data_IF_565010241603
#
_entry.id   IF_565010241603
#
_cell.length_a   1.000
_cell.length_b   1.000
_cell.length_c   1.000
_cell.angle_alpha   90.00
_cell.angle_beta   90.00
_cell.angle_gamma   90.00
#
_symmetry.space_group_name_H-M   'P 1'
#
loop_
_entity.id
_entity.type
_entity.pdbx_description
1 polymer ?
#
# COMPACT_ATOMS: atom_id res chain seq x y z
N UNK A 1 -27.41 11.83 14.38
CA UNK A 1 -26.63 11.95 15.48
C UNK A 1 -26.32 10.29 16.31
N UNK A 2 -25.28 10.28 16.77
CA UNK A 2 -24.77 8.93 17.17
C UNK A 2 -24.48 9.22 19.00
N UNK A 3 -24.99 8.25 19.42
CA UNK A 3 -24.55 8.31 20.90
C UNK A 3 -23.38 7.87 21.18
N UNK A 4 -22.69 8.77 22.26
CA UNK A 4 -21.55 8.48 22.42
C UNK A 4 -20.46 6.92 22.46
N UNK A 5 -21.46 6.20 23.26
CA UNK A 5 -21.30 5.13 24.02
C UNK A 5 -20.88 3.92 22.28
N UNK A 6 -21.70 4.10 20.74
CA UNK A 6 -22.09 3.83 19.79
C UNK A 6 -20.69 4.29 18.58
N UNK A 7 -19.97 5.55 18.97
CA UNK A 7 -19.38 5.68 18.28
C UNK A 7 -18.00 5.57 18.14
N UNK A 8 -17.68 4.44 18.91
CA UNK A 8 -16.27 3.38 18.62
C UNK A 8 -16.74 2.10 17.39
N UNK A 9 -17.73 1.94 17.80
CA UNK A 9 -18.33 0.78 16.46
C UNK A 9 -18.70 1.27 15.21
N UNK A 10 -19.33 2.71 15.31
CA UNK A 10 -19.43 3.54 14.14
C UNK A 10 -18.70 3.95 13.46
N UNK A 11 -17.56 4.21 14.23
CA UNK A 11 -16.20 4.48 13.22
C UNK A 11 -15.43 3.26 12.63
N UNK A 12 -15.65 2.53 12.95
CA UNK A 12 -15.29 0.96 12.33
C UNK A 12 -16.15 0.33 11.32
N UNK A 13 -17.26 1.67 11.12
CA UNK A 13 -18.19 0.92 9.84
C UNK A 13 -17.56 2.06 8.57
N UNK A 14 -17.40 2.64 9.20
CA UNK A 14 -16.57 4.35 8.11
C UNK A 14 -15.30 3.34 7.34
N UNK A 15 -15.58 3.56 5.86
CA UNK A 15 -14.85 2.95 5.12
C UNK A 15 -13.91 4.27 4.81
N UNK A 16 -12.74 4.08 3.61
CA UNK A 16 -11.53 4.74 3.00
C UNK A 16 -12.09 6.02 2.52
N UNK A 17 -13.55 5.46 1.76
CA UNK A 17 -13.95 6.12 0.64
C UNK A 17 -14.70 7.58 1.39
N UNK A 18 -15.47 6.69 2.54
CA UNK A 18 -15.93 8.07 3.79
C UNK A 18 -14.87 8.93 4.52
N UNK A 19 -13.80 8.48 4.47
CA UNK A 19 -12.91 9.52 5.29
C UNK A 19 -12.15 10.26 4.16
N UNK A 20 -12.11 9.64 3.07
CA UNK A 20 -11.66 10.41 1.72
C UNK A 20 -12.07 11.71 1.46
N UNK A 21 -13.68 11.51 1.52
CA UNK A 21 -14.37 12.66 1.54
C UNK A 21 -13.91 13.90 2.46
N UNK A 22 -13.68 13.70 3.68
CA UNK A 22 -13.41 14.66 4.54
C UNK A 22 -11.88 15.38 4.89
N UNK A 23 -10.98 14.27 3.80
CA UNK A 23 -9.54 14.65 4.11
C UNK A 23 -9.32 15.30 2.85
N UNK A 24 -9.98 14.71 1.83
CA UNK A 24 -9.61 15.59 0.52
C UNK A 24 -10.35 17.09 0.47
N UNK A 25 -10.91 17.87 1.54
CA UNK A 25 -11.05 19.22 1.86
C UNK A 25 -9.91 20.01 2.09
N UNK A 26 -8.95 19.08 3.17
CA UNK A 26 -7.80 19.73 3.74
C UNK A 26 -7.38 20.62 2.92
N UNK A 27 -6.53 20.68 1.51
CA UNK A 27 -5.74 21.61 0.76
C UNK A 27 -6.73 22.56 0.16
N UNK A 28 -8.17 22.22 -0.09
CA UNK A 28 -8.85 23.62 0.19
C UNK A 28 -8.79 24.42 1.12
N UNK A 29 -9.12 23.77 2.29
CA UNK A 29 -9.04 24.62 4.11
C UNK A 29 -7.92 25.48 4.01
N UNK A 30 -6.80 24.70 3.96
CA UNK A 30 -5.16 25.42 4.21
C UNK A 30 -5.04 26.41 3.09
N UNK A 31 -5.65 26.62 1.80
CA UNK A 31 -5.13 27.21 0.85
C UNK A 31 -6.19 28.58 1.20
N UNK A 32 -7.71 28.33 1.71
CA UNK A 32 -8.44 29.11 2.02
C UNK A 32 -7.72 30.38 3.05
N UNK A 33 -8.02 32.18 2.69
CA UNK A 33 -7.92 33.37 3.58
C UNK A 33 -8.59 33.31 4.27
N UNK A 34 -9.49 33.10 4.48
CA UNK A 34 -11.19 33.83 5.21
C UNK A 34 -12.47 32.66 5.17
N UNK A 35 -12.91 32.44 6.17
CA UNK A 35 -13.95 31.27 6.54
C UNK A 35 -15.19 31.90 6.42
N UNK A 36 -15.14 33.30 6.47
CA UNK A 36 -16.60 33.80 6.75
C UNK A 36 -16.59 35.31 7.10
N UNK A 37 -17.73 35.75 7.20
CA UNK A 37 -18.10 37.33 7.71
C UNK A 37 -19.24 37.70 8.36
N UNK A 38 -18.97 38.71 8.81
CA UNK A 38 -20.14 39.40 9.64
C UNK A 38 -20.47 40.08 8.74
N UNK A 39 -22.42 39.81 8.65
CA UNK A 39 -23.37 40.66 8.09
C UNK A 39 -24.54 40.99 8.75
N UNK A 40 -25.28 42.17 8.27
CA UNK A 40 -26.09 42.45 8.95
C UNK A 40 -25.47 43.88 9.66
N UNK A 41 -26.15 44.25 10.92
CA UNK A 41 -25.58 45.23 11.80
C UNK A 41 -26.13 47.06 10.68
N UNK A 42 -26.97 46.31 9.59
CA UNK A 42 -26.85 47.73 8.90
C UNK A 42 -28.09 48.47 9.09
N UNK A 43 -28.31 49.67 9.25
CA UNK A 43 -29.31 50.48 9.75
C UNK A 43 -30.18 50.49 8.30
N UNK A 44 -32.10 50.15 8.17
CA UNK A 44 -32.80 50.01 7.40
C UNK A 44 -33.74 51.60 6.78
N UNK A 45 -33.93 52.12 5.85
CA UNK A 45 -34.40 52.92 5.27
C UNK A 45 -35.41 53.48 6.04
N UNK A 46 -36.03 52.92 7.06
CA UNK A 46 -37.17 53.11 8.48
C UNK A 46 -36.70 53.52 9.56
N UNK A 47 -35.56 53.27 9.80
CA UNK A 47 -34.53 53.98 10.83
C UNK A 47 -34.57 52.50 11.77
N UNK A 48 -34.78 51.06 11.57
CA UNK A 48 -34.71 50.26 12.61
C UNK A 48 -33.19 49.46 11.65
N UNK A 49 -32.90 48.50 12.67
CA UNK A 49 -31.19 47.89 12.36
C UNK A 49 -31.67 46.33 12.35
N UNK A 50 -30.35 45.62 11.53
CA UNK A 50 -30.40 44.33 11.45
C UNK A 50 -29.88 43.98 12.36
N UNK A 51 -29.79 42.87 12.81
CA UNK A 51 -28.99 42.02 13.80
C UNK A 51 -28.02 41.50 13.00
N UNK A 52 -26.41 42.33 13.31
CA UNK A 52 -25.46 41.08 12.93
C UNK A 52 -25.57 40.00 13.29
N UNK A 53 -24.62 38.69 12.34
CA UNK A 53 -25.08 37.66 11.82
C UNK A 53 -23.55 37.01 11.00
N UNK A 54 -23.12 35.98 11.73
CA UNK A 54 -22.14 35.14 10.62
C UNK A 54 -22.55 34.51 9.10
N UNK A 55 -21.97 34.81 8.42
CA UNK A 55 -22.18 34.16 7.13
C UNK A 55 -20.86 33.65 6.70
N UNK A 56 -21.12 31.98 7.18
CA UNK A 56 -19.91 31.10 6.49
C UNK A 56 -19.79 31.23 5.31
N UNK A 57 -18.66 30.67 4.85
CA UNK A 57 -17.90 30.28 3.33
C UNK A 57 -18.34 29.00 3.20
N UNK A 58 -18.57 28.43 1.37
CA UNK A 58 -18.68 27.36 1.29
C UNK A 58 -17.73 26.58 2.23
N UNK A 59 -17.15 26.75 1.80
CA UNK A 59 -15.71 25.32 2.76
C UNK A 59 -16.53 24.84 4.14
N UNK A 60 -16.48 25.90 4.79
CA UNK A 60 -17.48 25.97 6.27
C UNK A 60 -18.29 25.04 6.15
N UNK A 61 -19.22 25.28 5.27
CA UNK A 61 -20.75 24.57 4.98
C UNK A 61 -20.35 23.04 4.47
N UNK A 62 -19.55 23.01 3.37
CA UNK A 62 -19.28 21.63 3.17
C UNK A 62 -19.04 20.19 4.41
N UNK A 63 -17.71 21.40 5.08
CA UNK A 63 -17.03 19.97 6.17
C UNK A 63 -18.68 19.86 7.23
N UNK A 64 -18.68 21.12 8.05
CA UNK A 64 -20.57 20.41 8.62
C UNK A 64 -21.10 19.62 8.65
N UNK A 65 -21.23 20.01 7.24
CA UNK A 65 -22.37 19.01 6.63
C UNK A 65 -21.49 17.43 6.46
N UNK A 66 -20.64 17.47 5.73
CA UNK A 66 -19.81 15.87 5.99
C UNK A 66 -19.55 15.77 7.21
N UNK A 67 -19.15 16.43 8.37
CA UNK A 67 -18.82 15.75 9.84
C UNK A 67 -20.12 15.29 10.23
N UNK A 68 -21.46 15.99 10.13
CA UNK A 68 -22.51 14.98 10.26
C UNK A 68 -23.11 13.95 9.48
N UNK A 69 -23.05 13.75 8.15
CA UNK A 69 -23.00 12.82 7.01
C UNK A 69 -22.30 11.55 7.78
N UNK A 70 -20.71 11.82 8.07
CA UNK A 70 -20.33 10.91 8.84
C UNK A 70 -20.14 10.44 10.19
N UNK A 71 -21.58 10.68 10.69
CA UNK A 71 -21.51 10.55 12.17
C UNK A 71 -20.66 10.96 13.02
N UNK A 72 -19.50 11.49 12.99
CA UNK A 72 -18.18 12.10 13.78
C UNK A 72 -18.61 13.17 14.95
N UNK A 73 -19.96 13.43 14.71
CA UNK A 73 -20.54 14.31 16.08
C UNK A 73 -21.60 13.60 16.77
N UNK A 74 -20.82 13.01 17.97
CA UNK A 74 -21.80 12.54 18.89
C UNK A 74 -22.51 13.10 19.80
N UNK A 75 -23.53 12.57 20.54
CA UNK A 75 -24.27 13.20 21.21
C UNK A 75 -23.51 12.90 22.57
N UNK A 76 -23.09 13.90 23.71
CA UNK A 76 -22.60 13.91 24.89
C UNK A 76 -22.60 14.73 25.59
N UNK A 77 -23.01 14.80 26.69
CA UNK A 77 -22.96 16.23 27.67
C UNK A 77 -21.61 16.85 27.64
N UNK A 78 -21.24 17.40 26.59
CA UNK A 78 -20.15 18.71 26.56
C UNK A 78 -19.81 19.82 27.44
N UNK A 79 -21.25 19.88 27.85
CA UNK A 79 -20.99 21.29 28.64
C UNK A 79 -20.51 21.11 30.14
N UNK A 80 -20.41 19.49 30.74
CA UNK A 80 -19.64 19.49 31.63
C UNK A 80 -18.37 18.98 31.58
N UNK A 81 -17.75 18.62 30.39
CA UNK A 81 -16.83 18.15 29.58
C UNK A 81 -15.80 19.23 29.99
N UNK A 82 -14.84 19.04 31.00
CA UNK A 82 -13.81 20.24 31.50
C UNK A 82 -12.57 19.78 30.46
N UNK A 83 -12.01 18.52 30.20
CA UNK A 83 -10.90 18.53 29.45
C UNK A 83 -10.81 19.03 28.21
N UNK A 84 -12.01 18.84 27.86
CA UNK A 84 -12.28 19.50 26.45
C UNK A 84 -12.62 20.93 25.95
N UNK A 85 -13.01 21.43 27.14
CA UNK A 85 -12.60 23.27 27.63
C UNK A 85 -11.43 23.40 27.74
N UNK A 86 -10.69 22.45 28.42
CA UNK A 86 -8.83 23.34 28.59
C UNK A 86 -8.52 22.91 27.70
N UNK A 87 -8.41 21.74 26.89
CA UNK A 87 -7.94 21.43 24.91
C UNK A 87 -8.47 22.76 24.08
N UNK A 88 -9.29 23.26 23.91
CA UNK A 88 -9.60 23.85 23.27
C UNK A 88 -9.67 25.49 23.30
N UNK A 89 -9.28 25.81 24.71
CA UNK A 89 -8.57 27.29 25.16
C UNK A 89 -6.99 26.94 25.27
N UNK A 90 -6.33 25.85 24.91
CA UNK A 90 -5.11 26.32 24.57
C UNK A 90 -4.72 26.44 23.30
N UNK A 91 -4.01 27.27 22.66
CA UNK A 91 -4.04 27.24 21.36
C UNK A 91 -2.46 26.99 20.66
N UNK A 92 -1.82 26.30 21.63
CA UNK A 92 -0.74 25.68 20.79
C UNK A 92 -0.93 24.07 21.62
N UNK A 93 -1.57 23.67 22.07
CA UNK A 93 -2.39 22.28 21.87
C UNK A 93 -1.90 21.51 20.51
N UNK A 94 -1.29 19.96 20.69
CA UNK A 94 -0.75 19.24 19.86
C UNK A 94 -2.45 18.47 19.68
N UNK A 95 -2.99 17.99 18.66
CA UNK A 95 -3.90 17.64 18.89
C UNK A 95 -3.48 16.09 18.13
N UNK A 96 -2.37 16.06 18.08
CA UNK A 96 -1.78 14.79 17.10
C UNK A 96 -1.51 13.76 17.96
N UNK A 97 -1.66 13.72 19.57
CA UNK A 97 -2.09 12.61 20.58
C UNK A 97 -3.40 12.15 20.85
N UNK A 98 -3.82 13.05 20.42
CA UNK A 98 -5.58 11.87 21.17
C UNK A 98 -6.20 11.52 20.17
N UNK A 99 -6.81 10.36 20.79
CA UNK A 99 -7.48 9.43 19.97
C UNK A 99 -9.15 10.12 19.07
N UNK A 100 -9.33 9.20 17.65
CA UNK A 100 -10.12 9.43 17.05
C UNK A 100 -11.91 10.26 18.08
N UNK A 101 -12.00 9.36 19.05
CA UNK A 101 -13.31 9.48 19.68
C UNK A 101 -12.94 10.94 20.92
N UNK A 102 -11.54 11.25 21.27
CA UNK A 102 -11.67 12.60 21.71
C UNK A 102 -11.80 13.80 21.03
N UNK A 103 -11.08 13.52 19.54
CA UNK A 103 -11.21 14.44 18.50
C UNK A 103 -12.62 14.45 17.57
N UNK A 104 -13.11 13.27 17.93
CA UNK A 104 -14.88 14.02 17.58
C UNK A 104 -15.77 14.58 18.50
N UNK A 105 -15.33 14.55 20.04
CA UNK A 105 -15.85 14.94 21.23
C UNK A 105 -15.42 16.52 21.39
N UNK A 106 -14.08 16.84 20.55
CA UNK A 106 -13.93 18.27 20.14
C UNK A 106 -14.29 18.99 19.03
N UNK A 107 -14.57 18.26 18.48
CA UNK A 107 -15.76 18.99 16.77
C UNK A 107 -17.32 19.11 17.41
N UNK A 108 -17.69 18.18 18.40
CA UNK A 108 -19.27 18.06 18.81
C UNK A 108 -18.91 19.44 19.75
N UNK A 109 -17.99 19.53 20.69
CA UNK A 109 -17.94 21.14 21.42
C UNK A 109 -18.45 22.45 20.63
N UNK A 110 -17.55 21.88 19.58
CA UNK A 110 -16.98 23.03 18.65
C UNK A 110 -18.32 23.55 18.53
N UNK A 111 -19.08 22.51 17.25
CA UNK A 111 -20.41 22.60 16.89
C UNK A 111 -21.50 22.94 17.41
N UNK A 112 -21.44 22.64 18.92
CA UNK A 112 -22.38 22.83 19.72
C UNK A 112 -22.51 24.34 20.19
N UNK A 113 -21.36 24.68 20.11
CA UNK A 113 -21.07 26.02 21.33
C UNK A 113 -21.49 27.39 19.94
N UNK A 114 -21.33 26.63 18.64
CA UNK A 114 -21.75 27.75 17.50
C UNK A 114 -23.05 28.06 17.78
N UNK A 115 -23.92 27.01 18.23
CA UNK A 115 -25.64 27.57 18.43
C UNK A 115 -25.70 27.98 19.14
N UNK A 116 -24.93 28.61 20.44
CA UNK A 116 -24.96 29.10 21.39
C UNK A 116 -24.26 31.01 21.37
N UNK A 117 -23.19 30.33 20.33
CA UNK A 117 -22.33 31.74 20.08
C UNK A 117 -21.93 31.60 18.68
N UNK A 118 -22.90 32.61 17.95
CA UNK A 118 -22.78 32.75 16.43
C UNK A 118 -21.38 32.67 15.82
N UNK A 119 -20.88 32.11 14.91
CA UNK A 119 -19.57 32.22 13.99
C UNK A 119 -18.53 31.73 15.09
N UNK A 120 -19.00 30.73 16.03
CA UNK A 120 -17.82 29.84 16.71
C UNK A 120 -17.28 28.62 15.98
N UNK A 121 -17.77 28.04 14.95
CA UNK A 121 -17.40 27.00 14.03
C UNK A 121 -16.22 27.89 13.08
N UNK A 122 -16.76 28.37 12.41
CA UNK A 122 -15.82 30.07 11.52
C UNK A 122 -14.80 30.64 12.18
N UNK A 123 -14.94 31.20 13.78
CA UNK A 123 -13.65 31.45 14.40
C UNK A 123 -13.04 30.04 14.60
N UNK A 124 -12.99 28.98 14.70
CA UNK A 124 -12.42 27.85 15.11
C UNK A 124 -11.77 27.26 13.89
N UNK A 125 -11.82 27.64 12.30
CA UNK A 125 -11.23 27.53 11.45
C UNK A 125 -10.67 28.73 10.87
N UNK A 126 -10.54 29.91 11.55
CA UNK A 126 -9.39 31.02 10.88
C UNK A 126 -8.61 30.45 11.98
N UNK A 127 -8.81 30.44 13.35
CA UNK A 127 -7.54 30.04 14.26
C UNK A 127 -6.82 28.19 13.89
N UNK A 128 -7.48 27.96 13.05
CA UNK A 128 -6.50 26.34 12.74
C UNK A 128 -7.00 25.83 13.28
N UNK A 129 -7.75 25.37 13.94
CA UNK A 129 -8.58 24.32 15.18
C UNK A 129 -8.94 23.05 14.66
N UNK A 130 -9.92 23.61 13.62
CA UNK A 130 -10.64 22.53 12.76
C UNK A 130 -9.55 22.09 11.79
N UNK A 131 -8.98 22.46 11.10
CA UNK A 131 -8.08 21.79 10.06
C UNK A 131 -6.97 20.91 11.34
N UNK A 132 -6.32 21.53 12.44
CA UNK A 132 -5.29 20.41 13.04
C UNK A 132 -6.17 19.28 13.78
N UNK A 133 -7.94 19.63 14.14
CA UNK A 133 -8.39 18.09 14.40
C UNK A 133 -9.01 17.09 13.27
N UNK A 134 -8.98 17.73 12.49
CA UNK A 134 -9.62 17.11 10.82
C UNK A 134 -8.32 16.14 10.42
N UNK A 135 -6.87 16.77 10.43
CA UNK A 135 -5.65 15.99 10.05
C UNK A 135 -5.21 15.21 11.43
N UNK A 136 -5.30 15.71 12.70
CA UNK A 136 -5.38 14.66 13.41
C UNK A 136 -5.81 13.19 13.73
N UNK A 137 -7.16 13.07 13.03
CA UNK A 137 -8.38 12.32 12.95
C UNK A 137 -7.42 11.51 11.71
N UNK A 138 -7.24 12.43 10.58
CA UNK A 138 -7.23 11.35 9.78
C UNK A 138 -5.77 10.79 9.85
N UNK A 139 -4.94 11.35 10.09
CA UNK A 139 -3.46 10.54 11.25
C UNK A 139 -3.87 9.37 12.09
N UNK A 140 -4.86 9.30 12.80
CA UNK A 140 -5.38 8.21 13.52
C UNK A 140 -5.87 7.01 12.41
N UNK A 141 -7.22 7.33 11.74
CA UNK A 141 -7.67 6.48 10.53
C UNK A 141 -6.64 6.10 9.59
N UNK A 142 -5.58 7.00 9.17
CA UNK A 142 -4.99 6.19 8.64
C UNK A 142 -4.15 5.08 9.29
N UNK A 143 -3.72 5.65 10.43
CA UNK A 143 -2.71 4.34 10.53
C UNK A 143 -3.68 2.99 11.48
N UNK A 144 -5.07 3.71 11.46
CA UNK A 144 -6.13 2.27 11.62
C UNK A 144 -6.12 1.43 10.25
N UNK A 145 -5.70 1.79 9.42
CA UNK A 145 -6.09 1.10 8.18
C UNK A 145 -5.45 -0.73 8.19
N UNK A 146 -6.36 -2.04 9.17
CA UNK A 146 -6.26 -2.85 9.53
C UNK A 146 -6.13 -3.73 7.88
N UNK A 147 -5.23 -4.18 7.59
CA UNK A 147 -5.01 -5.14 6.37
C UNK A 147 -6.19 -6.38 6.71
N UNK A 148 -7.14 -6.26 5.56
CA UNK A 148 -7.96 -7.71 5.55
C UNK A 148 -7.36 -8.72 5.02
N UNK A 149 -8.71 -9.86 5.18
CA UNK A 149 -8.16 -10.74 4.56
C UNK A 149 -8.25 -10.92 2.98
N UNK A 150 -9.26 -10.26 2.56
CA UNK A 150 -9.74 -10.23 0.91
C UNK A 150 -7.96 -9.66 0.01
N UNK A 151 -7.38 -8.60 1.10
CA UNK A 151 -6.33 -8.04 0.57
C UNK A 151 -4.95 -8.77 0.44
N UNK A 152 -4.98 -9.48 2.12
CA UNK A 152 -3.96 -10.71 1.68
C UNK A 152 -4.22 -11.64 0.63
N UNK A 153 -5.45 -12.37 0.35
CA UNK A 153 -5.62 -13.15 -0.69
C UNK A 153 -5.45 -12.61 -1.74
N UNK A 154 -5.83 -11.24 -2.23
CA UNK A 154 -5.50 -10.47 -3.16
C UNK A 154 -3.74 -10.30 -3.70
N UNK A 155 -2.95 -10.03 -2.79
CA UNK A 155 -1.64 -10.64 -2.94
C UNK A 155 -0.99 -11.47 -3.20
N UNK A 156 -1.54 -12.54 -2.64
CA UNK A 156 -1.17 -13.47 -2.58
C UNK A 156 -1.17 -14.60 -3.70
N UNK A 157 -2.47 -15.01 -4.19
CA UNK A 157 -3.26 -15.32 -5.28
C UNK A 157 -2.92 -14.30 -6.42
N UNK A 158 -3.01 -13.17 -6.76
CA UNK A 158 -1.89 -12.81 -7.31
C UNK A 158 -0.90 -13.00 -7.75
N UNK A 159 0.09 -12.76 -7.10
CA UNK A 159 1.75 -13.24 -7.59
C UNK A 159 1.23 -14.47 -7.72
N UNK A 160 0.60 -15.83 -7.18
CA UNK A 160 0.83 -17.28 -8.23
C UNK A 160 0.25 -17.35 -9.04
N UNK A 161 -1.21 -16.44 -9.57
CA UNK A 161 -1.67 -16.54 -10.73
C UNK A 161 -0.45 -15.59 -11.62
N UNK A 162 0.17 -14.61 -11.49
CA UNK A 162 1.03 -14.12 -12.87
C UNK A 162 2.26 -14.86 -12.86
N UNK A 163 3.05 -15.76 -11.72
CA UNK A 163 3.67 -17.09 -11.61
C UNK A 163 3.66 -17.79 -13.00
N UNK A 164 2.07 -18.43 -12.58
CA UNK A 164 1.87 -19.37 -13.28
C UNK A 164 1.34 -19.52 -14.12
N UNK A 165 0.99 -18.14 -14.92
CA UNK A 165 0.60 -17.64 -16.37
C UNK A 165 1.49 -17.68 -16.81
N UNK A 166 2.83 -16.90 -16.42
CA UNK A 166 4.82 -16.92 -16.81
C UNK A 166 5.43 -18.41 -17.27
N UNK A 167 5.17 -19.44 -16.41
CA UNK A 167 5.89 -20.38 -16.01
C UNK A 167 6.10 -21.16 -17.79
N UNK A 168 4.66 -21.40 -18.53
CA UNK A 168 5.26 -21.99 -19.85
C UNK A 168 5.96 -21.23 -20.84
N UNK A 169 5.70 -20.22 -20.68
CA UNK A 169 6.38 -19.17 -21.34
C UNK A 169 8.04 -18.85 -21.16
N UNK A 170 8.59 -18.87 -20.31
CA UNK A 170 9.48 -18.29 -19.60
C UNK A 170 10.47 -18.91 -20.51
N UNK A 171 11.65 -17.92 -20.69
CA UNK A 171 12.86 -17.67 -21.29
C UNK A 171 12.71 -17.20 -23.24
N UNK A 172 10.97 -17.66 -23.29
CA UNK A 172 10.70 -17.02 -24.79
C UNK A 172 11.14 -15.62 -24.92
N UNK A 173 11.40 -15.66 -26.40
CA UNK A 173 11.92 -14.04 -26.68
C UNK A 173 10.23 -13.45 -26.84
N UNK A 174 10.14 -11.74 -26.70
CA UNK A 174 8.70 -11.30 -27.40
C UNK A 174 8.00 -12.27 -28.53
N UNK A 175 9.02 -11.56 -29.55
CA UNK A 175 8.85 -12.18 -30.80
C UNK A 175 8.19 -13.09 -30.99
N UNK A 176 8.62 -14.43 -30.24
CA UNK A 176 8.41 -16.09 -30.10
C UNK A 176 6.67 -15.67 -29.69
N UNK A 177 6.98 -15.12 -28.42
CA UNK A 177 5.34 -14.68 -27.81
C UNK A 177 4.09 -14.05 -28.65
N UNK A 178 4.78 -13.05 -29.27
CA UNK A 178 3.83 -12.56 -30.28
C UNK A 178 3.32 -13.25 -31.45
N UNK A 179 3.76 -14.48 -31.75
CA UNK A 179 3.02 -15.45 -32.70
C UNK A 179 1.88 -16.00 -32.19
N UNK A 180 1.81 -16.61 -31.12
CA UNK A 180 1.22 -17.15 -30.06
C UNK A 180 0.92 -16.50 -28.87
N UNK A 181 0.25 -15.63 -28.73
CA UNK A 181 0.21 -15.08 -27.10
C UNK A 181 -0.33 -15.45 -26.20
N UNK A 182 -0.06 -15.68 -24.99
CA UNK A 182 -0.60 -16.12 -23.44
C UNK A 182 -1.90 -15.38 -23.68
N UNK A 183 -2.85 -16.30 -23.08
CA UNK A 183 -4.42 -15.72 -23.44
C UNK A 183 -5.08 -16.46 -22.42
N UNK A 184 -4.75 -17.42 -22.30
CA UNK A 184 -5.25 -17.77 -20.86
C UNK A 184 -4.42 -19.02 -20.16
N UNK A 185 -4.48 -19.03 -19.08
CA UNK A 185 -3.47 -20.13 -17.99
C UNK A 185 -3.39 -21.59 -18.68
N UNK A 186 -2.34 -21.86 -19.39
CA UNK A 186 -1.61 -23.06 -19.99
C UNK A 186 -0.53 -23.82 -19.57
N UNK A 187 -0.27 -24.93 -19.30
CA UNK A 187 0.60 -25.31 -19.07
C UNK A 187 1.58 -26.93 -20.30
N UNK A 188 2.42 -27.06 -19.97
CA UNK A 188 3.41 -28.02 -20.66
C UNK A 188 4.01 -27.09 -21.69
N UNK A 189 4.78 -26.42 -21.21
CA UNK A 189 6.21 -25.43 -21.88
C UNK A 189 7.46 -25.67 -21.38
N UNK A 190 7.93 -24.57 -21.12
CA UNK A 190 9.23 -24.66 -20.57
C UNK A 190 9.70 -25.35 -19.35
N UNK A 191 9.22 -26.00 -18.86
CA UNK A 191 9.49 -27.47 -17.33
C UNK A 191 9.01 -28.06 -17.79
N UNK A 192 7.57 -28.13 -18.68
CA UNK A 192 7.06 -29.14 -18.82
C UNK A 192 6.15 -29.62 -17.89
N UNK A 193 5.43 -28.95 -17.06
CA UNK A 193 4.35 -29.07 -15.71
C UNK A 193 2.86 -28.27 -16.09
N UNK A 194 1.90 -29.17 -15.70
CA UNK A 194 0.44 -28.94 -15.69
C UNK A 194 0.61 -27.45 -15.49
N UNK A 195 -1.09 -26.92 -16.12
CA UNK A 195 -1.48 -25.73 -15.93
C UNK A 195 -1.67 -25.55 -14.38
N UNK A 196 -1.31 -23.76 -13.72
CA UNK A 196 -1.48 -23.34 -12.45
C UNK A 196 -0.26 -23.65 -11.24
N UNK A 197 0.95 -24.18 -12.28
CA UNK A 197 1.86 -24.43 -11.61
C UNK A 197 2.88 -23.40 -11.61
N UNK A 198 3.05 -22.81 -10.18
CA UNK A 198 3.67 -21.51 -9.93
C UNK A 198 5.16 -21.93 -10.02
N UNK A 199 6.31 -21.08 -9.86
CA UNK A 199 7.81 -21.21 -9.97
C UNK A 199 8.13 -21.08 -8.60
N UNK A 200 9.49 -20.50 -8.14
CA UNK A 200 10.50 -20.23 -7.34
C UNK A 200 9.78 -18.84 -6.38
N UNK A 201 9.47 -17.83 -7.46
CA UNK A 201 8.88 -16.62 -6.80
C UNK A 201 7.47 -17.04 -6.10
N UNK A 202 6.58 -17.59 -6.23
CA UNK A 202 5.02 -17.75 -5.56
C UNK A 202 5.99 -18.75 -4.42
N UNK A 203 7.06 -20.02 -4.70
CA UNK A 203 7.61 -20.37 -3.29
C UNK A 203 8.01 -20.03 -2.49
N UNK A 204 8.47 -18.59 -2.60
CA UNK A 204 9.76 -18.00 -1.77
C UNK A 204 8.25 -17.12 -1.20
N UNK A 205 7.93 -16.79 -2.02
CA UNK A 205 6.44 -15.37 -1.14
C UNK A 205 6.03 -16.45 -0.25
N UNK A 206 5.58 -17.38 -0.43
CA UNK A 206 4.70 -18.24 -0.02
C UNK A 206 5.97 -18.64 1.98
N UNK A 207 7.16 -18.87 1.47
CA UNK A 207 8.28 -19.13 2.65
C UNK A 207 8.34 -17.78 3.55
N UNK A 208 8.06 -16.80 3.06
CA UNK A 208 8.10 -15.55 3.44
C UNK A 208 6.73 -15.35 4.26
N UNK A 209 5.75 -15.23 3.50
CA UNK A 209 4.23 -15.23 4.16
C UNK A 209 4.43 -16.26 5.08
N UNK A 210 4.74 -17.65 5.45
CA UNK A 210 4.92 -18.61 6.70
C UNK A 210 5.30 -17.90 7.42
N UNK A 211 6.27 -17.55 7.57
CA UNK A 211 7.53 -17.23 8.78
C UNK A 211 6.80 -15.71 9.19
N UNK A 212 5.60 -14.76 8.46
CA UNK A 212 5.03 -14.02 8.88
C UNK A 212 3.99 -14.06 9.72
N UNK A 213 3.49 -15.70 10.11
CA UNK A 213 2.42 -16.32 10.65
C UNK A 213 2.97 -16.53 12.31
N UNK A 214 4.30 -15.99 12.31
CA UNK A 214 4.89 -15.77 13.68
C UNK A 214 5.61 -14.45 13.60
N UNK A 215 6.14 -14.32 14.94
CA UNK A 215 6.95 -13.19 15.18
C UNK A 215 7.83 -13.00 14.49
N UNK A 216 8.20 -11.41 13.81
CA UNK A 216 9.50 -11.77 13.11
C UNK A 216 10.34 -11.66 13.69
N UNK A 217 11.03 -12.73 12.33
CA UNK A 217 13.01 -13.13 12.72
C UNK A 217 13.34 -13.82 11.21
N UNK A 218 14.07 -12.62 11.45
CA UNK A 218 15.04 -13.15 9.83
C UNK A 218 15.34 -14.31 9.95
N UNK A 219 16.15 -15.10 10.60
CA UNK A 219 16.49 -16.36 11.15
C UNK A 219 15.41 -17.59 10.62
N UNK A 220 14.05 -17.39 10.89
CA UNK A 220 12.75 -17.89 10.50
C UNK A 220 12.38 -17.99 8.68
N UNK A 221 12.64 -16.42 8.38
CA UNK A 221 12.76 -16.81 6.90
C UNK A 221 13.27 -16.68 5.99
N UNK A 222 14.93 -17.09 6.72
CA UNK A 222 15.59 -17.54 5.71
C UNK A 222 16.23 -18.84 5.82
N UNK A 223 15.42 -19.71 6.80
CA UNK A 223 15.76 -21.35 7.10
C UNK A 223 14.40 -21.64 6.94
N UNK A 224 12.77 -20.73 6.08
CA UNK A 224 11.91 -21.57 5.45
C UNK A 224 12.27 -21.27 3.74
N UNK A 225 13.28 -20.17 3.58
CA UNK A 225 14.05 -20.51 1.78
C UNK A 225 15.08 -21.70 2.15
N UNK A 226 15.57 -22.04 2.99
CA UNK A 226 16.29 -23.43 3.31
C UNK A 226 15.42 -24.76 3.24
N UNK A 227 14.62 -24.46 3.91
CA UNK A 227 13.29 -25.74 3.92
C UNK A 227 12.75 -26.05 2.42
N UNK A 228 12.52 -24.58 1.62
CA UNK A 228 12.20 -25.37 0.34
C UNK A 228 12.87 -25.62 -0.50
N UNK A 229 14.30 -25.26 -0.61
CA UNK A 229 15.41 -25.51 -1.29
C UNK A 229 15.89 -27.29 -1.30
N UNK A 230 15.91 -27.14 0.43
CA UNK A 230 16.38 -28.83 0.63
C UNK A 230 15.33 -29.59 0.97
N UNK A 231 13.66 -29.54 1.16
CA UNK A 231 12.92 -30.34 1.72
C UNK A 231 11.64 -29.56 1.36
N UNK A 232 11.23 -29.14 -0.26
CA UNK A 232 10.53 -29.13 -1.11
C UNK A 232 9.09 -28.19 -0.50
N UNK A 233 9.67 -27.54 0.90
CA UNK A 233 8.66 -26.77 1.21
C UNK A 233 7.99 -25.62 0.57
N UNK A 234 6.67 -25.91 0.66
CA UNK A 234 6.33 -24.47 -0.50
C UNK A 234 6.39 -25.03 -1.80
N UNK A 235 6.84 -25.97 -2.43
CA UNK A 235 6.78 -26.79 -3.73
C UNK A 235 5.47 -26.44 -4.48
N UNK A 236 4.76 -26.10 -5.55
CA UNK A 236 4.07 -26.41 -6.08
C UNK A 236 3.29 -27.68 -6.43
N UNK A 237 4.34 -29.09 -6.76
CA UNK A 237 4.00 -30.16 -7.00
C UNK A 237 5.17 -31.11 -6.25
N UNK A 238 5.57 -30.89 -5.65
CA UNK A 238 6.97 -31.47 -4.86
C UNK A 238 7.82 -31.45 -4.71
N UNK A 239 8.78 -31.02 -5.82
CA UNK A 239 9.75 -30.56 -6.57
C UNK A 239 10.20 -29.06 -6.60
N UNK A 240 11.31 -28.67 -6.00
CA UNK A 240 12.21 -27.47 -6.21
C UNK A 240 12.34 -27.78 -7.75
N UNK A 241 12.34 -26.59 -8.61
CA UNK A 241 12.87 -25.94 -9.92
C UNK A 241 12.91 -24.65 -9.86
N UNK A 242 13.36 -24.07 -11.09
CA UNK A 242 13.86 -22.43 -11.36
C UNK A 242 14.76 -21.78 -10.37
N UNK A 243 15.13 -22.35 -9.78
CA UNK A 243 16.14 -21.31 -8.88
C UNK A 243 17.14 -20.23 -9.78
N UNK A 244 16.77 -18.91 -9.20
CA UNK A 244 18.21 -18.09 -10.01
C UNK A 244 19.51 -18.61 -9.19
N UNK A 245 20.43 -18.42 -9.73
CA UNK A 245 21.64 -18.83 -9.11
C UNK A 245 22.12 -17.97 -8.01
N UNK A 246 22.14 -16.54 -7.75
CA UNK A 246 22.05 -15.69 -6.44
C UNK A 246 21.07 -16.65 -5.37
N UNK A 247 20.06 -16.80 -5.88
CA UNK A 247 18.84 -17.09 -4.38
C UNK A 247 19.68 -18.78 -3.88
N UNK A 248 20.19 -19.24 -4.93
CA UNK A 248 20.69 -21.08 -4.63
C UNK A 248 22.08 -20.51 -3.76
N UNK A 249 23.09 -19.07 -4.23
CA UNK A 249 24.51 -19.43 -3.58
C UNK A 249 23.92 -18.44 -2.12
N UNK A 250 22.79 -17.96 -1.99
CA UNK A 250 22.50 -17.51 -0.70
C UNK A 250 21.75 -18.50 0.12
N UNK A 251 20.90 -19.30 -0.55
CA UNK A 251 20.34 -20.41 0.56
C UNK A 251 21.40 -21.10 1.06
N UNK A 252 22.54 -21.33 0.23
CA UNK A 252 23.32 -22.35 0.06
C UNK A 252 24.66 -21.82 1.51
N UNK A 253 24.76 -20.30 1.80
CA UNK A 253 25.20 -19.81 2.69
C UNK A 253 24.30 -20.14 4.44
N UNK A 254 23.40 -19.58 3.87
CA UNK A 254 21.94 -20.27 5.21
C UNK A 254 22.33 -20.85 6.06
N UNK A 255 22.35 -22.29 5.15
CA UNK A 255 22.33 -23.40 5.36
C UNK A 255 23.28 -23.54 6.27
N UNK A 256 24.87 -23.36 5.66
CA UNK A 256 26.04 -23.40 6.61
C UNK A 256 25.82 -22.41 7.82
N UNK A 257 25.02 -21.90 8.38
CA UNK A 257 24.65 -20.82 9.20
C UNK A 257 25.28 -19.53 8.96
N UNK A 258 25.39 -18.95 7.70
CA UNK A 258 25.49 -17.65 7.55
C UNK A 258 24.24 -17.07 8.32
N UNK A 259 24.56 -15.79 8.87
CA UNK A 259 23.16 -15.07 9.14
C UNK A 259 22.53 -14.24 8.04
N UNK A 260 21.26 -14.02 8.02
CA UNK A 260 20.45 -13.83 6.83
C UNK A 260 20.54 -12.54 6.24
N UNK A 261 20.93 -11.17 7.50
CA UNK A 261 21.14 -10.17 6.57
C UNK A 261 22.64 -10.56 5.72
N UNK A 262 23.45 -11.02 5.82
CA UNK A 262 25.12 -11.02 5.27
C UNK A 262 24.74 -12.16 4.03
N UNK A 263 23.58 -13.24 3.95
CA UNK A 263 23.54 -14.62 3.00
C UNK A 263 23.86 -14.25 1.43
N UNK A 264 22.72 -12.59 1.29
CA UNK A 264 23.16 -12.03 0.17
C UNK A 264 24.01 -11.72 -0.94
N UNK A 265 24.12 -11.97 -2.09
CA UNK A 265 25.20 -11.09 -2.77
C UNK A 265 24.62 -9.66 -3.03
N UNK A 266 26.37 -8.51 -2.31
CA UNK A 266 26.26 -7.26 -2.51
C UNK A 266 26.93 -6.74 -3.68
N UNK A 267 27.04 -7.71 -4.89
CA UNK A 267 27.73 -7.04 -5.99
C UNK A 267 27.38 -6.49 -7.04
N UNK A 268 27.45 -5.42 -7.80
CA UNK A 268 26.37 -5.26 -9.04
C UNK A 268 26.11 -6.03 -9.71
N UNK A 269 26.99 -7.29 -9.64
CA UNK A 269 26.40 -8.43 -10.78
C UNK A 269 25.24 -8.90 -9.68
N UNK A 270 24.91 -9.07 -8.71
CA UNK A 270 24.14 -9.79 -7.66
C UNK A 270 22.26 -9.16 -8.06
N UNK A 271 22.64 -8.20 -8.65
CA UNK A 271 20.99 -7.59 -8.93
C UNK A 271 19.88 -8.10 -9.58
N UNK A 272 19.81 -9.49 -9.74
CA UNK A 272 18.66 -10.22 -9.84
C UNK A 272 17.03 -9.70 -9.33
N UNK A 273 16.13 -10.19 -9.83
CA UNK A 273 15.03 -10.11 -9.77
C UNK A 273 14.52 -10.77 -8.18
N UNK A 274 15.26 -11.82 -7.76
CA UNK A 274 15.15 -13.09 -6.97
C UNK A 274 14.73 -12.37 -5.86
N UNK A 275 14.54 -11.61 -4.61
CA UNK A 275 14.66 -10.53 -3.79
C UNK A 275 12.97 -9.70 -4.31
N UNK A 276 12.94 -8.83 -5.21
CA UNK A 276 11.66 -8.48 -5.76
C UNK A 276 10.57 -9.31 -5.87
N UNK A 277 10.89 -10.61 -6.34
CA UNK A 277 9.24 -11.60 -6.50
C UNK A 277 8.50 -11.60 -5.65
N UNK A 278 9.92 -11.77 -4.74
CA UNK A 278 8.77 -12.44 -3.11
C UNK A 278 8.39 -11.52 -1.87
N UNK A 279 9.04 -10.57 -2.16
CA UNK A 279 8.77 -8.87 -1.26
C UNK A 279 7.33 -8.86 -0.65
N UNK A 280 6.74 -8.65 -1.63
CA UNK A 280 5.40 -8.39 -1.07
C UNK A 280 4.49 -8.61 -0.05
N UNK A 281 4.36 -9.69 0.72
CA UNK A 281 4.15 -10.46 1.65
C UNK A 281 4.51 -9.50 3.14
N UNK A 282 5.97 -8.79 3.09
CA UNK A 282 6.78 -8.35 3.82
C UNK A 282 5.80 -6.71 4.17
N UNK A 283 4.77 -6.34 3.24
CA UNK A 283 3.96 -5.10 3.13
C UNK A 283 2.94 -5.30 4.62
N UNK A 284 2.76 -6.56 5.10
CA UNK A 284 1.54 -7.16 6.12
C UNK A 284 2.27 -6.88 7.27
N UNK A 285 3.64 -6.17 7.27
CA UNK A 285 4.18 -6.65 8.92
C UNK A 285 4.77 -5.05 9.02
N UNK A 286 5.11 -4.06 7.75
CA UNK A 286 5.66 -3.05 7.71
C UNK A 286 4.68 -1.76 7.85
N UNK A 287 3.76 -1.59 6.90
CA UNK A 287 2.82 -1.00 6.65
C UNK A 287 2.26 0.11 7.96
N UNK A 288 2.50 -0.17 9.18
CA UNK A 288 2.12 0.78 10.09
C UNK A 288 3.38 1.36 10.50
N UNK A 289 4.53 0.94 10.13
CA UNK A 289 6.02 1.79 10.42
C UNK A 289 6.20 3.01 9.94
N UNK A 290 7.43 3.57 10.22
CA UNK A 290 7.50 4.74 9.65
C UNK A 290 8.41 4.70 8.22
N UNK A 291 8.37 5.39 7.36
CA UNK A 291 9.08 4.77 6.19
C UNK A 291 11.00 4.61 5.96
N UNK A 292 11.71 5.23 7.61
CA UNK A 292 12.49 4.90 7.81
C UNK A 292 12.96 3.63 7.67
N UNK A 293 11.82 2.62 8.95
CA UNK A 293 11.29 1.27 9.01
C UNK A 293 11.49 0.52 8.06
N UNK A 294 10.60 1.25 7.65
CA UNK A 294 10.16 0.29 6.19
C UNK A 294 11.28 -0.29 5.49
N UNK A 295 12.01 0.93 5.28
CA UNK A 295 12.84 0.60 4.30
C UNK A 295 14.25 -0.26 5.17
N UNK A 296 14.28 -0.22 6.46
CA UNK A 296 15.35 -0.75 7.27
C UNK A 296 14.87 -2.46 6.83
N UNK A 297 13.60 -2.39 7.09
CA UNK A 297 13.32 -4.21 7.71
C UNK A 297 13.52 -4.59 5.88
N UNK A 298 12.90 -4.09 4.62
CA UNK A 298 13.05 -4.19 3.55
C UNK A 298 14.15 -4.43 3.14
N UNK A 299 15.32 -3.85 3.78
CA UNK A 299 16.97 -4.06 3.52
C UNK A 299 17.25 -5.38 3.63
N UNK A 300 17.05 -5.51 5.11
CA UNK A 300 17.48 -6.34 5.50
C UNK A 300 16.40 -7.91 4.87
N UNK A 301 15.13 -7.92 4.73
CA UNK A 301 14.57 -9.23 4.55
C UNK A 301 15.06 -9.43 2.58
N UNK A 302 15.60 -8.12 1.71
CA UNK A 302 15.93 -8.14 0.59
C UNK A 302 17.42 -9.40 0.41
N UNK A 303 17.78 -8.54 1.66
CA UNK A 303 19.73 -8.63 1.87
C UNK A 303 19.56 -10.90 2.04
N UNK A 304 18.47 -10.87 2.41
CA UNK A 304 18.84 -12.65 2.63
C UNK A 304 19.63 -13.15 1.35
N UNK A 305 18.78 -12.71 0.14
CA UNK A 305 19.64 -13.10 -1.00
C UNK A 305 19.78 -12.06 -1.93
N UNK A 306 19.78 -11.01 -1.63
CA UNK A 306 20.31 -9.81 -2.54
C UNK A 306 20.76 -8.33 -1.48
N UNK A 307 21.92 -8.36 -1.43
CA UNK A 307 22.44 -7.50 -0.47
C UNK A 307 22.68 -6.28 -1.37
N UNK A 308 23.01 -6.06 -2.72
CA UNK A 308 22.94 -4.98 -3.47
C UNK A 308 22.02 -3.79 -3.20
N UNK A 309 22.44 -2.51 -3.11
CA UNK A 309 21.51 -1.65 -3.21
C UNK A 309 20.41 -1.31 -4.06
N UNK A 310 20.43 -1.89 -5.04
CA UNK A 310 19.70 -1.47 -6.28
C UNK A 310 18.61 -2.55 -6.15
N UNK A 311 18.79 -3.77 -5.61
CA UNK A 311 17.72 -4.66 -5.06
C UNK A 311 16.52 -4.19 -4.43
N UNK A 312 17.40 -3.81 -2.98
CA UNK A 312 16.89 -3.16 -2.02
C UNK A 312 15.83 -1.71 -2.33
N UNK A 313 16.41 -0.82 -3.40
CA UNK A 313 15.03 0.06 -3.71
C UNK A 313 14.37 -0.74 -4.58
N UNK A 314 14.50 -1.14 -5.62
CA UNK A 314 13.15 -1.84 -6.33
C UNK A 314 12.46 -2.48 -5.10
N UNK A 315 12.96 -3.48 -4.29
CA UNK A 315 12.07 -3.87 -2.91
C UNK A 315 10.79 -2.48 -2.56
N UNK A 316 11.92 -1.86 -1.95
CA UNK A 316 11.47 -0.70 -1.17
C UNK A 316 10.06 0.48 -2.25
N UNK A 317 10.75 0.67 -3.46
CA UNK A 317 9.69 0.98 -3.86
C UNK A 317 8.42 0.41 -4.73
N UNK A 318 8.25 -0.98 -4.81
CA UNK A 318 7.37 -1.73 -5.16
C UNK A 318 6.46 -2.24 -3.48
N UNK A 319 7.22 -2.16 -2.80
CA UNK A 319 6.15 -2.13 -1.31
C UNK A 319 5.39 -0.85 -1.25
N UNK A 320 6.49 0.02 -1.16
CA UNK A 320 5.53 1.60 -1.19
C UNK A 320 4.36 1.91 -1.95
N UNK A 321 4.53 1.53 -3.60
CA UNK A 321 3.44 1.51 -4.27
C UNK A 321 2.14 0.31 -3.79
N UNK A 322 2.99 -0.91 -3.42
CA UNK A 322 1.76 -1.59 -2.70
C UNK A 322 0.79 -1.04 -1.51
N UNK A 323 1.55 -0.30 -0.43
CA UNK A 323 1.28 0.11 -0.07
C UNK A 323 -0.02 1.67 -0.12
N UNK A 324 0.20 2.33 -0.90
CA UNK A 324 -0.29 3.26 -1.08
C UNK A 324 -1.65 2.68 -2.18
N UNK A 325 -1.20 1.22 -2.43
CA UNK A 325 -2.70 0.76 -3.16
C UNK A 325 -3.83 0.30 -1.92
N UNK A 326 -2.91 -0.38 -0.64
CA UNK A 326 -3.72 -0.32 0.78
C UNK A 326 -4.68 0.24 1.05
N UNK A 327 -4.01 2.08 1.13
CA UNK A 327 -4.33 3.42 1.00
C UNK A 327 -5.94 3.77 0.37
N UNK A 328 -5.74 3.29 -0.99
CA UNK A 328 -7.07 3.46 -1.59
C UNK A 328 -6.78 4.38 -2.50
N UNK A 329 -5.72 4.72 -3.30
CA UNK A 329 -5.18 5.98 -3.65
C UNK A 329 -4.91 4.97 -5.29
N UNK A 330 -5.72 6.12 -6.09
CA UNK A 330 -5.27 6.07 -7.67
C UNK A 330 -3.94 5.61 -8.37
N UNK A 331 -3.55 4.22 -9.01
CA UNK A 331 -2.57 4.00 -9.44
C UNK A 331 -1.31 4.67 -9.82
N UNK A 332 -1.64 6.09 -10.71
CA UNK A 332 -1.57 7.26 -11.12
C UNK A 332 -1.12 8.25 -10.34
N UNK A 333 -1.82 8.37 -9.70
CA UNK A 333 -1.59 9.26 -8.16
C UNK A 333 -0.12 8.44 -7.46
N UNK A 334 -0.35 7.17 -6.98
CA UNK A 334 0.89 6.60 -6.39
C UNK A 334 2.03 6.97 -7.02
N UNK A 335 1.99 6.32 -8.68
CA UNK A 335 2.58 6.43 -9.36
C UNK A 335 4.02 7.93 -9.20
N UNK A 336 2.53 9.16 -8.82
CA UNK A 336 3.25 10.68 -9.24
C UNK A 336 4.05 10.92 -7.29
N UNK A 337 3.28 10.15 -6.37
CA UNK A 337 3.56 10.62 -5.15
C UNK A 337 5.09 9.77 -5.02
N UNK A 338 5.38 8.61 -5.52
CA UNK A 338 6.53 8.19 -5.10
C UNK A 338 7.40 8.59 -6.14
N UNK A 339 7.42 9.68 -6.88
CA UNK A 339 8.89 10.49 -7.81
C UNK A 339 9.02 11.27 -6.62
N UNK A 340 8.41 11.72 -5.45
CA UNK A 340 8.53 12.86 -4.62
C UNK A 340 9.29 12.12 -3.25
N UNK A 341 8.25 11.01 -2.99
CA UNK A 341 8.84 10.12 -1.72
C UNK A 341 9.84 9.69 -1.65
N UNK A 342 10.07 8.67 -2.50
CA UNK A 342 11.53 8.09 -2.86
C UNK A 342 12.50 8.67 -3.06
N UNK A 343 12.68 9.62 -3.60
CA UNK A 343 14.20 10.29 -3.84
C UNK A 343 14.55 11.05 -2.44
N UNK A 344 13.60 11.63 -2.23
CA UNK A 344 13.49 12.50 -0.46
C UNK A 344 14.11 11.82 0.54
N UNK A 345 13.39 10.73 0.51
CA UNK A 345 13.86 9.22 1.43
C UNK A 345 15.46 8.97 0.87
N UNK A 346 15.42 8.24 -0.09
CA UNK A 346 16.95 8.14 -0.38
C UNK A 346 18.31 9.01 -0.41
N UNK A 347 17.86 9.75 -0.68
CA UNK A 347 18.91 11.19 -0.54
C UNK A 347 18.79 11.55 1.23
N UNK A 348 17.86 11.74 1.97
CA UNK A 348 18.26 11.80 3.32
C UNK A 348 18.99 10.89 4.05
N UNK A 349 19.09 9.43 3.11
CA UNK A 349 19.86 8.10 3.51
C UNK A 349 20.99 8.28 3.36
N UNK A 350 21.74 9.17 2.22
CA UNK A 350 23.14 9.49 1.92
C UNK A 350 23.20 8.04 0.78
N UNK A 351 22.40 7.68 0.23
CA UNK A 351 22.45 6.33 -0.68
C UNK A 351 23.14 7.01 -1.85
N UNK A 352 24.62 6.23 -2.70
CA UNK A 352 24.74 6.89 -3.71
C UNK A 352 24.26 7.12 -5.14
N UNK A 353 23.96 8.72 -5.51
CA UNK A 353 23.10 9.09 -6.00
C UNK A 353 23.59 8.08 -7.53
N UNK A 354 24.40 7.94 -7.92
CA UNK A 354 24.84 7.12 -9.06
C UNK A 354 23.79 5.45 -9.33
N UNK A 355 23.03 5.58 -8.05
CA UNK A 355 22.83 3.98 -7.57
C UNK A 355 20.78 4.56 -7.78
N UNK A 356 20.50 5.59 -7.60
CA UNK A 356 19.54 6.32 -7.35
C UNK A 356 19.18 6.77 -9.13
N UNK A 357 19.80 7.23 -9.61
CA UNK A 357 19.63 7.53 -10.78
C UNK A 357 19.32 6.64 -11.66
N UNK A 358 19.76 5.16 -11.77
CA UNK A 358 19.41 4.23 -12.46
C UNK A 358 18.12 3.84 -12.17
N UNK A 359 17.30 4.37 -11.20
CA UNK A 359 15.70 4.52 -10.98
C UNK A 359 15.10 5.87 -11.82
N UNK A 360 15.88 6.85 -12.83
CA UNK A 360 15.40 7.55 -13.10
C UNK A 360 14.01 8.08 -14.04
N UNK A 361 13.62 6.30 -14.41
CA UNK A 361 12.72 6.63 -15.43
C UNK A 361 11.49 6.29 -14.78
N UNK A 362 11.87 5.73 -13.55
CA UNK A 362 10.55 5.50 -12.81
C UNK A 362 10.36 7.06 -11.61
N UNK A 363 11.72 7.53 -11.19
CA UNK A 363 11.49 8.62 -10.53
C UNK A 363 11.72 9.51 -11.14
N UNK A 364 11.23 9.60 -12.48
CA UNK A 364 11.54 11.28 -12.95
C UNK A 364 10.97 10.95 -14.28
N UNK A 365 11.04 10.46 -14.73
CA UNK A 365 10.52 9.83 -16.69
C UNK A 365 9.00 9.53 -16.04
N UNK A 366 8.41 9.23 -17.06
CA UNK A 366 6.80 8.58 -17.02
C UNK A 366 6.74 7.56 -18.19
N UNK A 367 7.10 6.30 -17.73
CA UNK A 367 6.87 5.11 -17.93
C UNK A 367 5.48 4.48 -18.93
N UNK A 368 4.58 5.30 -18.12
CA UNK A 368 3.05 5.34 -18.58
C UNK A 368 2.90 5.82 -20.42
N UNK A 369 3.56 6.01 -20.55
CA UNK A 369 4.43 7.18 -22.54
C UNK A 369 4.73 6.70 -22.84
N UNK A 370 5.52 5.43 -22.51
CA UNK A 370 6.85 4.31 -23.11
C UNK A 370 6.06 3.51 -23.94
N UNK A 371 6.59 3.28 -25.15
CA UNK A 371 5.70 2.23 -26.07
C UNK A 371 6.30 0.52 -25.39
N UNK A 372 5.78 -0.15 -25.74
CA UNK A 372 6.42 -1.38 -25.18
C UNK A 372 7.83 -1.96 -25.47
N UNK A 373 8.05 -1.63 -26.90
CA UNK A 373 9.11 -1.88 -27.72
C UNK A 373 10.84 -1.22 -26.92
N UNK A 374 10.33 0.14 -25.54
CA UNK A 374 10.86 0.72 -25.01
C UNK A 374 11.13 -0.12 -23.73
N UNK A 375 10.19 -0.97 -23.32
CA UNK A 375 10.17 -1.85 -21.90
C UNK A 375 10.94 -3.25 -22.14
N UNK A 376 11.45 -3.39 -20.85
CA UNK A 376 12.65 -4.52 -20.83
C UNK A 376 12.22 -5.50 -19.96
N UNK A 377 11.98 -6.73 -20.07
CA UNK A 377 11.45 -7.70 -19.08
C UNK A 377 12.63 -9.19 -18.73
N UNK A 378 13.69 -8.81 -18.56
CA UNK A 378 14.93 -9.73 -18.28
C UNK A 378 14.75 -9.92 -16.74
N UNK A 379 15.48 -10.79 -16.24
CA UNK A 379 15.79 -10.91 -14.82
C UNK A 379 16.44 -10.10 -14.11
N UNK A 380 16.68 -8.66 -14.31
CA UNK A 380 17.39 -7.99 -14.64
C UNK A 380 16.74 -6.98 -13.45
N UNK A 381 16.84 -7.09 -11.76
CA UNK A 381 15.75 -5.97 -10.81
C UNK A 381 14.49 -4.84 -11.43
N UNK A 382 15.98 -4.10 -12.08
CA UNK A 382 15.11 -2.90 -12.76
C UNK A 382 13.98 -3.11 -13.69
N UNK A 383 14.00 -4.10 -14.89
CA UNK A 383 13.83 -4.34 -15.64
C UNK A 383 12.36 -5.03 -15.23
N UNK A 384 12.29 -5.62 -14.68
CA UNK A 384 10.79 -6.45 -13.82
C UNK A 384 10.38 -5.45 -12.94
N UNK A 385 11.11 -4.56 -12.35
CA UNK A 385 9.65 -3.23 -11.66
C UNK A 385 9.45 -2.31 -12.32
N UNK A 386 10.22 -1.78 -13.78
CA UNK A 386 9.81 -1.01 -14.91
C UNK A 386 8.70 -1.33 -15.45
N UNK A 387 8.50 -2.90 -15.66
CA UNK A 387 7.67 -3.64 -16.67
C UNK A 387 6.44 -4.22 -15.97
N UNK A 388 6.77 -3.93 -14.79
CA UNK A 388 5.05 -4.67 -13.70
C UNK A 388 4.77 -3.30 -13.53
N UNK A 389 5.10 -1.95 -13.16
CA UNK A 389 4.48 -0.21 -12.85
C UNK A 389 3.84 -0.23 -14.63
N UNK A 390 4.94 -0.27 -15.46
CA UNK A 390 4.07 -0.09 -16.82
C UNK A 390 3.15 -0.85 -17.28
N UNK A 391 2.96 -2.19 -17.07
CA UNK A 391 1.98 -2.97 -17.20
C UNK A 391 0.72 -2.67 -16.21
N UNK A 392 0.93 -1.87 -15.04
CA UNK A 392 -0.42 -1.57 -14.14
C UNK A 392 -0.94 -0.18 -14.77
N UNK A 393 0.31 0.46 -15.11
CA UNK A 393 -0.22 1.90 -15.44
C UNK A 393 -1.08 1.88 -16.69
N UNK A 394 -0.37 0.95 -17.65
CA UNK A 394 -1.13 0.33 -19.26
C UNK A 394 -2.33 -0.36 -19.47
N UNK A 395 -2.83 -0.59 -18.19
CA UNK A 395 -4.70 -1.49 -17.77
C UNK A 395 -4.78 -0.89 -17.23
N UNK A 396 -6.32 -1.91 -17.51
CA UNK A 396 -6.97 -1.23 -16.43
C UNK A 396 -8.45 -2.16 -15.35
N UNK A 397 -7.76 -3.37 -15.41
CA UNK A 397 -8.39 -4.69 -14.50
C UNK A 397 -7.10 -5.39 -14.36
N UNK A 398 -7.04 -6.63 -13.59
CA UNK A 398 -6.09 -7.57 -13.55
C UNK A 398 -5.17 -8.82 -14.55
N UNK A 399 -6.75 -9.39 -15.24
CA UNK A 399 -6.22 -9.86 -16.36
C UNK A 399 -5.62 -9.51 -17.64
N UNK A 400 -5.67 -8.32 -17.77
CA UNK A 400 -4.71 -7.53 -18.47
C UNK A 400 -4.14 -6.80 -18.37
N UNK A 401 -3.18 -6.61 -17.06
CA UNK A 401 -2.62 -6.14 -16.65
C UNK A 401 -1.27 -7.31 -16.39
N UNK A 402 -1.62 -8.53 -15.89
CA UNK A 402 -0.94 -9.58 -15.91
C UNK A 402 -0.46 -10.59 -17.17
N UNK A 403 -1.61 -10.26 -17.64
CA UNK A 403 -1.85 -10.96 -19.15
C UNK A 403 -0.35 -10.00 -20.21
N UNK A 404 -0.88 -8.90 -19.89
CA UNK A 404 0.49 -7.53 -20.58
C UNK A 404 2.26 -8.07 -19.99
N UNK A 405 2.28 -8.50 -18.65
CA UNK A 405 3.24 -8.71 -17.96
C UNK A 405 3.95 -10.15 -18.98
N UNK A 406 3.57 -11.36 -18.87
CA UNK A 406 3.73 -12.24 -19.28
C UNK A 406 4.07 -12.52 -20.91
N UNK A 407 3.46 -11.57 -21.72
CA UNK A 407 3.41 -11.28 -23.41
C UNK A 407 4.96 -10.56 -23.40
N UNK A 408 4.99 -9.75 -22.37
CA UNK A 408 6.36 -9.03 -22.65
C UNK A 408 7.64 -10.02 -23.22
N UNK A 409 8.00 -11.15 -22.56
CA UNK A 409 8.33 -12.29 -22.82
C UNK A 409 9.99 -12.09 -21.64
N UNK A 410 10.66 -12.63 -22.19
CA UNK A 410 12.03 -13.32 -21.19
C UNK A 410 12.07 -13.68 -19.97
N UNK A 411 11.82 -12.90 -19.20
CA UNK A 411 11.14 -13.69 -17.89
C UNK A 411 10.09 -13.08 -17.47
N UNK A 412 9.68 -14.06 -17.75
CA UNK A 412 7.68 -13.83 -17.87
C UNK A 412 7.06 -14.20 -16.41
N UNK A 413 7.12 -15.03 -16.05
CA UNK A 413 6.87 -15.58 -14.53
C UNK A 413 7.05 -14.62 -13.50
N UNK A 414 8.42 -13.65 -13.46
CA UNK A 414 8.93 -13.05 -12.43
C UNK A 414 8.22 -11.96 -12.68
N UNK A 415 7.93 -11.06 -14.36
CA UNK A 415 7.51 -9.99 -14.43
C UNK A 415 5.85 -10.51 -14.06
N UNK A 416 5.22 -11.58 -14.56
CA UNK A 416 4.33 -11.77 -14.23
C UNK A 416 3.49 -11.56 -12.92
N UNK A 417 4.27 -12.86 -11.92
CA UNK A 417 4.42 -12.37 -10.42
C UNK A 417 4.33 -10.90 -9.68
N UNK A 418 5.04 -10.48 -9.88
CA UNK A 418 5.39 -8.52 -9.84
C UNK A 418 4.00 -8.00 -9.95
N UNK A 419 4.01 -8.17 -11.16
CA UNK A 419 2.48 -7.05 -11.70
C UNK A 419 1.26 -8.05 -11.23
N UNK A 420 1.02 -9.46 -10.75
CA UNK A 420 0.01 -10.00 -10.64
C UNK A 420 -0.16 -9.84 -8.42
N UNK A 421 1.04 -9.44 -8.29
CA UNK A 421 1.12 -9.06 -6.95
C UNK A 421 0.26 -7.47 -6.65
N UNK A 422 0.37 -6.55 -7.24
CA UNK A 422 0.54 -5.33 -7.55
C UNK A 422 -1.48 -5.05 -7.74
N UNK A 423 -1.42 -6.08 -9.00
CA UNK A 423 -2.82 -5.88 -9.68
C UNK A 423 -3.80 -6.73 -8.87
N UNK A 424 -3.35 -7.83 -8.25
CA UNK A 424 -4.20 -8.49 -7.45
C UNK A 424 -5.07 -7.28 -5.74
N UNK A 425 -3.60 -6.65 -5.39
CA UNK A 425 -4.32 -5.46 -4.48
C UNK A 425 -5.15 -4.76 -5.38
N UNK A 426 -4.67 -4.02 -6.45
CA UNK A 426 -5.48 -3.40 -6.98
C UNK A 426 -7.08 -3.21 -7.61
N UNK A 427 -6.95 -4.12 -7.86
CA UNK A 427 -8.29 -4.40 -8.46
C UNK A 427 -9.00 -5.40 -7.23
N UNK A 428 -8.27 -6.47 -6.30
CA UNK A 428 -9.13 -7.43 -5.46
C UNK A 428 -9.15 -8.33 -6.40
N UNK A 429 -9.34 -9.44 -5.28
CA UNK A 429 -9.27 -11.04 -5.50
C UNK A 429 -10.60 -11.58 -6.30
N UNK A 430 -11.52 -10.86 -6.79
CA UNK A 430 -13.10 -11.09 -7.20
C UNK A 430 -13.11 -10.51 -8.81
N UNK A 431 -11.91 -10.02 -9.10
CA UNK A 431 -11.28 -9.32 -10.47
C UNK A 431 -9.73 -10.06 -10.73
N UNK A 432 -9.49 -11.11 -10.28
CA UNK A 432 -8.80 -12.24 -10.65
C UNK A 432 -9.59 -12.98 -11.42
N UNK A 433 -9.39 -13.51 -12.91
CA UNK A 433 -10.33 -14.64 -13.72
C UNK A 433 -10.42 -15.91 -12.46
N UNK A 434 -11.50 -16.18 -12.28
CA UNK A 434 -12.27 -17.35 -11.09
C UNK A 434 -11.54 -19.07 -11.94
N UNK A 435 -11.58 -18.87 -13.46
CA UNK A 435 -11.21 -20.24 -13.97
C UNK A 435 -9.12 -20.46 -13.75
N UNK A 436 -8.11 -19.32 -13.42
CA UNK A 436 -7.24 -19.27 -13.20
C UNK A 436 -7.02 -19.41 -11.36
N UNK A 437 -7.74 -19.16 -10.73
CA UNK A 437 -7.43 -19.16 -9.33
C UNK A 437 -7.77 -21.22 -9.17
N UNK A 438 -9.09 -21.37 -9.82
CA UNK A 438 -9.21 -22.92 -9.90
C UNK A 438 -8.01 -24.20 -10.04
N UNK A 439 -7.74 -23.00 -10.88
CA UNK A 439 -6.45 -24.48 -11.87
C UNK A 439 -5.26 -24.37 -10.43
N UNK A 440 -4.78 -23.30 -10.32
CA UNK A 440 -3.86 -23.01 -8.92
C UNK A 440 -3.47 -24.50 -8.28
N UNK A 441 -2.38 -24.72 -8.69
CA UNK A 441 -1.06 -25.67 -7.61
C UNK A 441 -1.53 -24.72 -6.34
N UNK A 442 -2.28 -26.01 -5.20
CA UNK A 442 -2.02 -25.63 -3.67
C UNK A 442 -3.05 -24.61 -3.21
N UNK A 443 -4.39 -23.90 -3.87
CA UNK A 443 -5.15 -23.50 -3.90
C UNK A 443 -5.62 -23.16 -2.51
N UNK A 444 -6.05 -24.21 -1.75
CA UNK A 444 -6.56 -24.09 -0.20
C UNK A 444 -5.22 -24.12 1.10
N UNK A 445 -4.17 -24.58 0.65
CA UNK A 445 -3.30 -24.13 1.16
C UNK A 445 -3.00 -22.66 1.47
N UNK A 446 -3.00 -21.79 0.30
CA UNK A 446 -2.28 -20.29 -0.11
C UNK A 446 -3.35 -20.24 0.74
N UNK A 447 -4.99 -20.56 0.51
CA UNK A 447 -5.69 -19.96 1.37
C UNK A 447 -5.53 -20.18 2.62
N UNK A 448 -5.20 -21.03 3.17
CA UNK A 448 -5.04 -21.42 4.67
C UNK A 448 -4.24 -20.34 5.03
N UNK A 449 -3.23 -20.17 4.36
CA UNK A 449 -1.87 -19.43 4.48
C UNK A 449 -2.42 -18.04 4.70
N UNK A 450 -3.19 -17.78 4.17
CA UNK A 450 -3.76 -15.79 3.93
C UNK A 450 -4.75 -15.65 5.54
N UNK A 451 -5.38 -16.98 5.86
CA UNK A 451 -5.94 -16.71 7.16
C UNK A 451 -5.32 -16.90 8.17
N UNK A 452 -4.22 -17.48 8.15
CA UNK A 452 -3.01 -17.63 9.45
C UNK A 452 -1.96 -16.51 9.58
N UNK A 453 -2.43 -16.12 8.28
CA UNK A 453 -0.95 -14.27 8.11
C UNK A 453 -2.74 -13.42 8.43
N UNK A 454 -3.91 -13.14 8.17
CA UNK A 454 -4.75 -12.32 8.74
C UNK A 454 -5.20 -12.26 10.26
N UNK A 455 -5.24 -13.48 10.88
CA UNK A 455 -5.26 -14.02 12.80
C UNK A 455 -3.99 -13.78 13.54
N UNK A 456 -2.88 -13.55 12.76
CA UNK A 456 -1.84 -13.02 13.20
C UNK A 456 -1.58 -11.26 13.10
N UNK A 457 -2.30 -10.38 12.12
CA UNK A 457 -2.60 -9.25 12.11
C UNK A 457 -3.25 -8.87 13.18
N UNK A 458 -4.11 -9.34 13.23
CA UNK A 458 -5.47 -9.40 14.39
C UNK A 458 -5.06 -9.39 15.42
N UNK A 459 -4.08 -10.37 15.79
CA UNK A 459 -3.76 -10.32 17.22
C UNK A 459 -2.63 -9.34 17.66
N UNK A 460 -2.05 -8.23 16.64
CA UNK A 460 -1.42 -7.16 16.58
C UNK A 460 -2.04 -5.94 17.58
#
# INVERSE_FOLDING_TARGET
MIELEKLQEHLRTLTTNDWNRLFSLLPEIETTKKFGEVKGGEELENGSFTFPYWSSFEIVDKVFNLIHELGIVPIFDWTSWADGKSILNDQDFNYSNLDTITLCKLLTTIVRADGFNDGFFVLNFENGVIPKIIKAIKQNEIKSFKITLPQIKSALFGVAVGDALGVPVEFNSRQSIKKNPVTDMIGYGTYNLPAGTWSDDSSLTFCLSEALTQDFDLNTIGQNFVKWYQHNFWTPRGNVFDIGIATRQAISRLAQGEKPEFAGGFDETDNGNGSLMRILPLLFYIQDKSIKERYEITKQVSSITHGHIRSVIACFYYLEFAKQILAGKDKFEIYVNLQTEIPNHLTSREINPTEIAKFDRLLKGDISKLDEDEIQSSGYVLHTLEASIWCLLTTDNCKNAVLKAVNLGSDTDTTGAVTGGLAGLLYGLDNIPEKWLQQLAKYSEIENLAKRINDKIASL
#
